data_IF_656783043136
#
_entry.id   IF_656783043136
#
_cell.length_a   1.000
_cell.length_b   1.000
_cell.length_c   1.000
_cell.angle_alpha   90.00
_cell.angle_beta   90.00
_cell.angle_gamma   90.00
#
_symmetry.space_group_name_H-M   'P 1'
#
loop_
_entity.id
_entity.type
_entity.pdbx_description
1 polymer ?
#
# COMPACT_ATOMS: atom_id res chain seq x y z
N UNK A 1 -22.93 21.18 -30.00
CA UNK A 1 -22.58 20.10 -30.09
C UNK A 1 -21.34 19.69 -29.45
N UNK A 2 -21.22 18.62 -28.57
CA UNK A 2 -20.00 18.86 -28.25
C UNK A 2 -19.29 17.43 -28.94
N UNK A 3 -17.81 17.50 -28.89
CA UNK A 3 -17.13 16.47 -29.82
C UNK A 3 -17.19 15.46 -28.51
N UNK A 4 -17.48 14.09 -29.36
CA UNK A 4 -17.47 12.67 -28.35
C UNK A 4 -15.92 12.47 -28.87
N UNK A 5 -15.24 12.37 -27.99
CA UNK A 5 -13.82 11.61 -27.24
C UNK A 5 -13.57 10.56 -28.20
N UNK A 6 -12.78 10.25 -29.04
CA UNK A 6 -12.42 9.63 -29.70
C UNK A 6 -12.75 8.00 -28.66
N UNK A 7 -13.45 6.81 -29.08
CA UNK A 7 -13.54 5.78 -28.53
C UNK A 7 -12.31 5.19 -28.59
N UNK A 8 -11.14 4.36 -27.84
CA UNK A 8 -10.29 3.74 -27.14
C UNK A 8 -10.73 2.17 -27.32
N UNK A 9 -10.42 1.51 -28.33
CA UNK A 9 -10.95 -0.14 -28.47
C UNK A 9 -10.65 -1.17 -27.27
N UNK A 10 -9.79 -0.70 -26.85
CA UNK A 10 -9.00 -1.99 -26.45
C UNK A 10 -8.91 -1.13 -24.88
N UNK A 11 -9.94 -0.63 -24.37
CA UNK A 11 -9.77 -0.30 -22.66
C UNK A 11 -10.61 -1.52 -21.77
N UNK A 12 -9.55 -2.38 -21.19
CA UNK A 12 -9.63 -3.27 -20.43
C UNK A 12 -10.48 -2.95 -18.97
N UNK A 13 -10.22 -2.12 -18.39
CA UNK A 13 -10.35 -1.87 -16.71
C UNK A 13 -10.11 0.06 -16.54
N UNK A 14 -10.90 0.07 -15.60
CA UNK A 14 -10.65 1.57 -14.79
C UNK A 14 -10.42 0.91 -13.52
N UNK A 15 -9.13 1.78 -12.94
CA UNK A 15 -8.45 1.51 -11.37
C UNK A 15 -8.45 2.81 -10.91
N UNK A 16 -8.93 2.91 -10.05
CA UNK A 16 -9.10 4.50 -8.88
C UNK A 16 -8.04 4.05 -7.60
N UNK A 17 -7.19 5.13 -7.19
CA UNK A 17 -6.71 5.05 -6.12
C UNK A 17 -6.93 5.85 -5.20
N UNK A 18 -7.71 5.68 -4.23
CA UNK A 18 -8.31 6.39 -3.48
C UNK A 18 -7.55 6.80 -2.15
N UNK A 19 -7.41 7.93 -1.84
CA UNK A 19 -6.11 8.98 -0.61
C UNK A 19 -7.08 9.77 -0.19
N UNK A 20 -6.78 9.80 0.89
CA UNK A 20 -7.62 10.61 1.96
C UNK A 20 -7.95 12.16 1.35
N UNK A 21 -7.00 12.78 0.27
CA UNK A 21 -6.43 13.94 -0.57
C UNK A 21 -6.91 13.97 -1.84
N UNK A 22 -6.98 13.25 -2.77
CA UNK A 22 -6.91 13.27 -3.97
C UNK A 22 -7.38 11.04 -4.68
N UNK A 23 -7.84 11.44 -5.13
CA UNK A 23 -8.79 10.48 -6.33
C UNK A 23 -7.90 10.55 -7.60
N UNK A 24 -7.18 9.37 -7.94
CA UNK A 24 -6.29 9.11 -9.59
C UNK A 24 -7.10 8.42 -9.53
N UNK A 25 -7.88 8.00 -10.85
CA UNK A 25 -8.54 7.77 -11.37
C UNK A 25 -7.83 7.12 -13.06
N UNK A 26 -7.14 6.03 -13.27
CA UNK A 26 -6.16 5.11 -14.22
C UNK A 26 -6.83 4.56 -15.19
N UNK A 27 -7.64 5.06 -16.91
CA UNK A 27 -7.79 3.30 -17.69
C UNK A 27 -6.72 3.39 -18.48
N UNK A 28 -6.69 1.98 -18.07
CA UNK A 28 -5.64 0.41 -18.80
C UNK A 28 -6.44 0.25 -20.14
N UNK A 29 -5.03 -0.43 -21.02
CA UNK A 29 -5.92 -1.11 -21.98
C UNK A 29 -5.56 -2.80 -21.35
N UNK A 30 -5.89 -3.66 -22.37
CA UNK A 30 -5.07 -5.20 -22.52
C UNK A 30 -4.10 -5.62 -22.40
N UNK A 31 -2.91 -4.78 -22.13
CA UNK A 31 -1.48 -4.87 -22.40
C UNK A 31 -1.72 -4.34 -21.09
N UNK A 32 -2.13 -3.81 -20.04
CA UNK A 32 -2.01 -3.00 -18.56
C UNK A 32 -1.16 -1.58 -18.98
N UNK A 33 -1.24 -1.42 -19.94
CA UNK A 33 -0.41 0.48 -20.55
C UNK A 33 -1.79 1.38 -19.95
N UNK A 34 -1.36 2.27 -19.38
CA UNK A 34 -1.84 3.27 -19.11
C UNK A 34 -2.42 4.21 -20.34
N UNK A 35 -3.90 4.31 -20.60
CA UNK A 35 -4.26 5.02 -21.61
C UNK A 35 -4.60 6.33 -21.20
N UNK A 36 -5.13 6.71 -19.97
CA UNK A 36 -5.91 8.17 -19.98
C UNK A 36 -5.90 7.98 -18.28
N UNK A 37 -5.72 9.48 -17.67
CA UNK A 37 -6.09 9.38 -16.21
C UNK A 37 -6.53 10.44 -15.79
N UNK A 38 -7.33 10.86 -14.49
CA UNK A 38 -8.41 11.96 -14.18
C UNK A 38 -7.24 11.72 -12.87
N UNK A 39 -6.92 12.91 -12.50
CA UNK A 39 -6.85 13.61 -10.88
C UNK A 39 -8.10 14.45 -10.81
N UNK A 40 -8.63 14.29 -9.04
CA UNK A 40 -9.84 14.82 -8.31
C UNK A 40 -9.23 15.01 -6.69
N UNK A 41 -10.15 15.85 -5.99
CA UNK A 41 -9.52 16.00 -4.88
C UNK A 41 -10.46 15.23 -4.25
N UNK A 42 -10.08 14.52 -2.81
CA UNK A 42 -10.86 13.42 -2.33
C UNK A 42 -12.54 14.37 -1.34
N UNK A 43 -13.41 14.19 -1.90
CA UNK A 43 -14.55 15.33 -1.20
C UNK A 43 -14.57 14.65 0.61
N UNK A 44 -14.79 15.62 1.39
CA UNK A 44 -14.78 15.14 3.10
C UNK A 44 -16.27 14.76 3.21
N UNK A 45 -17.03 15.32 2.06
CA UNK A 45 -18.43 14.24 2.47
C UNK A 45 -18.53 12.94 1.94
N UNK A 46 -19.44 12.08 2.28
CA UNK A 46 -19.83 11.12 2.08
C UNK A 46 -20.27 11.08 0.23
N UNK A 47 -21.64 11.46 0.63
CA UNK A 47 -22.53 11.40 -0.58
C UNK A 47 -21.31 12.07 -1.78
N UNK A 48 -20.85 13.11 -1.37
CA UNK A 48 -20.12 13.82 -2.67
C UNK A 48 -18.95 13.07 -2.99
N UNK A 49 -18.46 12.42 -1.85
CA UNK A 49 -17.51 10.71 -2.51
C UNK A 49 -18.07 9.92 -3.62
N UNK A 50 -19.20 9.38 -3.63
CA UNK A 50 -20.10 8.68 -4.02
C UNK A 50 -20.49 9.28 -5.51
N UNK A 51 -20.79 10.56 -5.62
CA UNK A 51 -21.04 11.13 -6.92
C UNK A 51 -19.82 11.26 -7.53
N UNK A 52 -18.41 11.60 -7.58
CA UNK A 52 -17.73 11.95 -8.06
C UNK A 52 -17.04 10.22 -8.60
N UNK A 53 -16.89 9.95 -7.61
CA UNK A 53 -16.38 7.93 -7.95
C UNK A 53 -17.35 7.43 -9.10
N UNK A 54 -18.68 7.67 -9.31
CA UNK A 54 -19.62 7.29 -10.26
C UNK A 54 -19.17 8.60 -11.48
N UNK A 55 -19.47 9.33 -11.40
CA UNK A 55 -18.68 10.20 -12.49
C UNK A 55 -17.43 9.67 -13.65
N UNK A 56 -16.11 9.29 -12.43
CA UNK A 56 -15.16 8.98 -12.59
C UNK A 56 -15.20 7.60 -13.37
N UNK A 57 -16.14 6.57 -12.76
CA UNK A 57 -16.84 5.36 -13.55
C UNK A 57 -17.06 5.54 -15.18
N UNK A 58 -18.15 6.65 -15.09
CA UNK A 58 -19.27 6.86 -16.39
C UNK A 58 -18.24 7.50 -17.56
N UNK A 59 -17.35 8.31 -16.96
CA UNK A 59 -16.06 8.96 -18.14
C UNK A 59 -15.19 7.37 -18.51
N UNK A 60 -15.22 6.99 -17.55
CA UNK A 60 -14.21 5.56 -18.51
C UNK A 60 -14.61 4.90 -19.03
N UNK A 61 -16.53 4.29 -18.92
CA UNK A 61 -17.07 3.83 -19.83
C UNK A 61 -17.23 4.91 -21.36
N UNK A 62 -17.65 6.32 -20.96
CA UNK A 62 -17.70 6.93 -22.35
C UNK A 62 -16.38 6.75 -23.09
N UNK A 63 -15.21 6.74 -22.54
CA UNK A 63 -14.02 6.54 -23.03
C UNK A 63 -14.35 5.09 -24.23
N UNK A 64 -14.60 4.05 -22.85
CA UNK A 64 -14.39 2.58 -24.10
C UNK A 64 -15.82 2.49 -24.74
N UNK A 65 -17.09 3.31 -24.52
CA UNK A 65 -18.14 2.83 -25.66
C UNK A 65 -18.74 1.62 -24.92
N UNK A 66 -18.61 1.21 -23.63
CA UNK A 66 -19.12 0.38 -23.16
C UNK A 66 -18.83 0.63 -21.95
N UNK A 67 -19.76 -0.36 -20.12
CA UNK A 67 -18.96 -0.26 -19.21
C UNK A 67 -17.88 -1.16 -19.37
N UNK A 68 -17.24 -0.89 -18.01
CA UNK A 68 -15.66 -1.66 -18.06
C UNK A 68 -15.63 -2.12 -16.61
N UNK A 69 -15.03 -3.09 -16.03
CA UNK A 69 -14.40 -3.77 -14.60
C UNK A 69 -14.14 -2.47 -13.98
N UNK A 70 -14.49 -2.35 -12.78
CA UNK A 70 -13.82 -1.01 -11.95
C UNK A 70 -13.43 -1.54 -11.02
N UNK A 71 -11.79 -1.22 -10.38
CA UNK A 71 -11.55 -1.56 -8.74
C UNK A 71 -11.21 -0.37 -8.07
N UNK A 72 -11.65 -0.37 -7.29
CA UNK A 72 -10.96 0.77 -6.42
C UNK A 72 -10.25 0.42 -5.13
N UNK A 73 -8.72 0.98 -5.48
CA UNK A 73 -8.01 0.52 -4.01
C UNK A 73 -7.76 1.95 -3.15
N UNK A 74 -8.14 1.19 -1.89
CA UNK A 74 -7.86 2.53 -1.21
C UNK A 74 -7.83 1.88 0.19
N UNK A 75 -7.04 2.77 0.95
CA UNK A 75 -6.52 2.85 2.59
C UNK A 75 -7.65 2.56 3.30
N UNK A 76 -8.08 1.56 4.12
CA UNK A 76 -8.73 0.56 4.66
C UNK A 76 -8.84 -0.76 4.02
N UNK A 77 -10.25 -0.95 5.15
CA UNK A 77 -10.58 -2.53 4.84
C UNK A 77 -12.50 -2.44 4.54
N UNK A 78 -12.90 -3.54 3.70
CA UNK A 78 -14.31 -3.93 4.23
C UNK A 78 -14.65 -4.87 5.53
N UNK A 79 -15.12 -5.13 6.07
CA UNK A 79 -15.60 -6.04 7.20
C UNK A 79 -16.50 -6.77 6.50
N UNK A 80 -15.78 -8.63 6.08
CA UNK A 80 -16.01 -9.50 5.62
C UNK A 80 -17.88 -10.21 5.66
N UNK A 81 -17.85 -9.29 7.15
CA UNK A 81 -19.23 -9.77 7.78
C UNK A 81 -20.63 -8.91 7.25
N UNK A 82 -20.36 -7.87 7.43
CA UNK A 82 -21.25 -7.15 7.77
C UNK A 82 -21.59 -5.92 6.36
N UNK A 83 -20.12 -6.23 5.41
CA UNK A 83 -19.74 -5.09 4.49
C UNK A 83 -19.56 -3.87 4.92
N UNK A 84 -18.97 -3.53 5.99
CA UNK A 84 -19.01 -2.03 6.39
C UNK A 84 -17.77 -2.04 6.31
N UNK A 85 -16.98 -0.48 5.84
CA UNK A 85 -15.79 0.10 5.90
C UNK A 85 -14.89 0.69 6.98
N UNK A 86 -13.84 0.16 7.41
CA UNK A 86 -12.55 0.31 8.33
C UNK A 86 -12.05 1.45 7.93
N UNK A 87 -12.11 2.69 8.10
CA UNK A 87 -11.12 3.84 6.91
C UNK A 87 -10.67 4.60 8.29
N UNK A 88 -9.91 5.10 8.58
CA UNK A 88 -9.25 6.18 9.18
C UNK A 88 -9.58 7.80 8.50
N UNK A 89 -9.02 7.91 7.44
CA UNK A 89 -8.86 9.17 6.80
C UNK A 89 -9.76 9.15 4.94
N UNK A 90 -10.41 8.33 5.49
CA UNK A 90 -11.64 8.63 4.26
C UNK A 90 -13.17 8.88 5.57
N UNK A 91 -14.20 9.32 4.70
CA UNK A 91 -15.39 9.26 4.98
C UNK A 91 -16.25 8.38 4.79
N UNK A 92 -15.96 6.75 4.65
CA UNK A 92 -16.35 5.79 4.44
C UNK A 92 -16.25 5.10 5.23
N UNK A 93 -15.95 5.85 6.90
CA UNK A 93 -16.13 4.35 8.04
C UNK A 93 -17.56 4.01 8.37
N UNK A 94 -17.66 2.90 8.75
CA UNK A 94 -18.99 2.53 9.28
C UNK A 94 -20.03 2.52 8.21
N UNK A 95 -19.45 2.88 6.69
CA UNK A 95 -20.47 2.48 5.11
C UNK A 95 -20.45 1.38 4.47
N UNK A 96 -21.28 1.05 3.40
CA UNK A 96 -21.31 -0.46 2.91
C UNK A 96 -20.99 0.01 1.71
N UNK A 97 -19.37 0.83 1.74
CA UNK A 97 -18.89 1.87 0.50
C UNK A 97 -19.01 1.07 -0.83
N UNK A 98 -18.14 0.08 -0.94
CA UNK A 98 -18.24 -0.60 -1.97
C UNK A 98 -19.49 -0.92 -3.09
N UNK A 99 -20.60 -1.84 -1.81
CA UNK A 99 -22.42 -1.58 -2.32
C UNK A 99 -22.73 -0.40 -2.78
N UNK A 100 -22.62 0.75 -2.12
CA UNK A 100 -23.13 2.09 -2.30
C UNK A 100 -22.40 2.50 -3.59
N UNK A 101 -20.94 2.63 -4.33
CA UNK A 101 -20.53 2.62 -5.62
C UNK A 101 -21.12 2.16 -6.42
N UNK A 102 -21.61 0.43 -5.94
CA UNK A 102 -21.88 -0.18 -7.41
C UNK A 102 -23.47 0.12 -7.61
N UNK A 103 -24.24 0.79 -6.67
CA UNK A 103 -25.32 1.08 -6.32
C UNK A 103 -25.88 2.37 -7.51
N UNK A 104 -24.68 3.19 -6.78
CA UNK A 104 -24.50 4.72 -7.74
C UNK A 104 -24.14 4.46 -9.62
N UNK A 105 -23.15 3.35 -9.70
CA UNK A 105 -23.35 2.99 -11.43
C UNK A 105 -23.83 1.77 -12.00
N UNK A 106 -24.74 1.19 -11.27
CA UNK A 106 -25.51 0.00 -11.52
C UNK A 106 -25.24 -1.38 -11.77
N UNK A 107 -23.84 -1.61 -11.18
CA UNK A 107 -22.94 -2.67 -11.16
C UNK A 107 -22.04 -2.76 -10.40
N UNK A 108 -21.46 -4.13 -10.27
CA UNK A 108 -20.59 -4.35 -8.55
C UNK A 108 -19.26 -3.83 -9.31
N UNK A 109 -18.78 -2.66 -7.79
CA UNK A 109 -17.17 -2.76 -8.23
C UNK A 109 -16.34 -3.44 -7.54
N UNK A 110 -15.22 -3.66 -7.25
CA UNK A 110 -13.91 -4.06 -6.97
C UNK A 110 -13.14 -3.43 -5.88
N UNK A 111 -13.30 -3.87 -4.52
CA UNK A 111 -12.65 -2.95 -3.66
C UNK A 111 -11.48 -3.60 -2.83
N UNK A 112 -10.37 -3.18 -2.82
CA UNK A 112 -9.29 -3.69 -2.60
C UNK A 112 -8.58 -2.91 -1.27
N UNK A 113 -8.29 -3.01 -0.46
CA UNK A 113 -6.86 -2.46 0.24
C UNK A 113 -5.96 -1.42 -0.44
N UNK A 114 -5.21 -0.43 -0.57
CA UNK A 114 -4.24 -0.01 -1.16
C UNK A 114 -2.84 -0.98 -1.51
N UNK A 115 -2.60 -1.45 -0.66
CA UNK A 115 -1.47 -2.12 -0.09
C UNK A 115 -1.55 -3.52 -0.75
N UNK A 116 -2.88 -3.98 -0.82
CA UNK A 116 -2.91 -5.42 -1.18
C UNK A 116 -3.09 -5.05 -3.08
N UNK A 117 -3.75 -3.89 -3.57
CA UNK A 117 -3.73 -3.30 -4.49
C UNK A 117 -2.32 -3.48 -5.59
N UNK A 118 -1.39 -2.99 -4.54
CA UNK A 118 0.14 -2.55 -4.89
C UNK A 118 0.50 -4.16 -4.94
N UNK A 119 0.28 -4.71 -3.74
CA UNK A 119 0.99 -6.41 -4.11
C UNK A 119 0.24 -6.98 -5.62
N UNK A 120 -0.54 -6.78 -5.83
CA UNK A 120 -1.28 -7.62 -7.12
C UNK A 120 -0.51 -6.96 -7.74
N UNK A 121 -0.78 -5.85 -8.12
CA UNK A 121 0.09 -5.12 -9.63
C UNK A 121 1.80 -5.46 -9.37
N UNK A 122 1.95 -5.41 -8.68
CA UNK A 122 3.50 -5.70 -8.60
C UNK A 122 3.72 -7.23 -9.09
N UNK A 123 2.78 -8.30 -8.66
CA UNK A 123 3.35 -9.63 -8.28
C UNK A 123 3.24 -10.07 -9.84
N UNK A 124 1.86 -9.48 -10.73
CA UNK A 124 1.63 -9.75 -11.64
C UNK A 124 2.28 -9.07 -13.04
N UNK A 125 1.90 -7.95 -12.43
CA UNK A 125 2.88 -7.17 -13.94
C UNK A 125 3.78 -5.84 -13.73
N UNK A 126 4.81 -6.21 -12.17
CA UNK A 126 5.97 -5.71 -11.80
C UNK A 126 7.17 -5.71 -11.23
N UNK A 127 7.86 -5.82 -10.26
CA UNK A 127 9.23 -6.02 -10.09
C UNK A 127 8.50 -7.93 -9.19
N UNK A 128 7.37 -8.07 -9.11
CA UNK A 128 7.26 -9.84 -8.48
C UNK A 128 6.89 -10.67 -9.56
N UNK A 129 7.05 -9.72 -11.26
CA UNK A 129 7.02 -11.34 -12.09
C UNK A 129 7.53 -12.23 -12.31
N UNK A 130 7.44 -13.63 -11.92
CA UNK A 130 8.04 -14.65 -12.46
C UNK A 130 8.23 -15.03 -11.13
N UNK A 131 8.14 -14.43 -9.89
CA UNK A 131 7.75 -15.11 -8.87
C UNK A 131 6.91 -15.98 -7.97
N UNK A 132 7.26 -17.14 -7.31
CA UNK A 132 5.66 -17.68 -6.97
C UNK A 132 4.45 -17.09 -5.90
N UNK A 133 5.51 -16.54 -4.79
CA UNK A 133 5.00 -16.55 -3.49
C UNK A 133 5.54 -14.93 -3.49
N UNK A 134 5.19 -13.71 -3.99
CA UNK A 134 5.10 -12.71 -3.79
C UNK A 134 4.84 -11.80 -2.07
N UNK A 135 5.34 -10.96 -1.58
CA UNK A 135 5.23 -10.21 -0.66
C UNK A 135 5.50 -8.92 -0.82
N UNK A 136 4.35 -8.02 -0.42
CA UNK A 136 5.12 -6.52 -0.33
C UNK A 136 4.87 -5.94 0.95
N UNK A 137 5.71 -4.90 1.42
CA UNK A 137 5.95 -4.32 2.26
C UNK A 137 5.62 -2.49 1.69
N UNK A 138 4.78 -2.00 2.37
CA UNK A 138 4.35 -0.43 2.35
C UNK A 138 4.75 0.32 3.21
N UNK A 139 6.01 1.38 3.20
CA UNK A 139 6.22 2.31 4.28
C UNK A 139 6.47 2.98 3.73
N UNK A 140 5.36 4.39 4.47
CA UNK A 140 4.83 5.54 4.27
C UNK A 140 4.46 6.23 5.60
N UNK A 141 3.15 6.74 5.34
CA UNK A 141 2.35 7.29 6.70
C UNK A 141 1.95 6.49 7.40
N UNK A 142 1.72 4.71 6.77
CA UNK A 142 1.29 3.49 7.40
C UNK A 142 2.73 2.93 7.34
N UNK A 143 1.97 1.35 7.93
CA UNK A 143 2.77 0.38 7.49
C UNK A 143 1.65 -0.93 7.04
N UNK A 144 1.95 -1.46 5.91
CA UNK A 144 0.84 -2.61 5.21
C UNK A 144 1.32 -3.21 4.14
N UNK A 145 0.57 -3.97 3.83
CA UNK A 145 1.29 -4.84 2.77
C UNK A 145 0.31 -6.27 2.34
N UNK A 146 0.92 -7.16 1.65
CA UNK A 146 -0.25 -8.05 0.85
C UNK A 146 0.92 -9.47 0.81
N UNK A 147 0.10 -10.41 0.26
CA UNK A 147 0.53 -11.69 -0.06
C UNK A 147 0.07 -12.00 -1.38
N UNK A 148 0.70 -12.54 -2.63
CA UNK A 148 0.29 -13.04 -3.79
C UNK A 148 1.14 -14.21 -3.61
N UNK A 149 0.27 -15.58 -4.36
CA UNK A 149 0.96 -17.04 -4.70
C UNK A 149 0.32 -17.09 -6.02
N UNK A 150 1.46 -17.31 -7.09
CA UNK A 150 0.99 -17.69 -8.44
C UNK A 150 0.16 -16.65 -8.84
N UNK A 151 0.49 -15.68 -8.84
CA UNK A 151 -0.10 -14.11 -9.09
C UNK A 151 -1.54 -13.59 -8.79
N UNK A 152 -1.95 -14.57 -7.42
CA UNK A 152 -3.03 -13.70 -7.15
C UNK A 152 -2.65 -13.60 -5.62
N UNK A 153 -3.87 -12.81 -4.85
CA UNK A 153 -3.86 -12.30 -4.03
C UNK A 153 -4.33 -13.53 -3.13
N UNK A 154 -3.44 -13.31 -1.83
CA UNK A 154 -3.98 -13.75 -0.80
C UNK A 154 -5.10 -13.21 0.35
N UNK A 155 -6.61 -13.75 0.47
CA UNK A 155 -7.16 -12.48 0.66
C UNK A 155 -7.31 -12.90 2.14
N UNK A 156 -7.09 -14.51 2.72
CA UNK A 156 -7.42 -14.55 3.78
C UNK A 156 -9.07 -14.96 4.65
N UNK A 157 -9.04 -15.47 5.67
CA UNK A 157 -10.62 -16.14 5.75
C UNK A 157 -11.37 -14.20 6.14
N UNK A 158 -10.21 -13.36 7.25
CA UNK A 158 -11.29 -12.26 8.35
C UNK A 158 -10.60 -10.96 7.01
N UNK A 159 -10.10 -10.75 5.64
CA UNK A 159 -9.38 -10.12 5.13
C UNK A 159 -8.43 -9.05 5.97
N UNK A 160 -7.85 -9.56 6.42
CA UNK A 160 -6.86 -9.00 7.86
C UNK A 160 -5.74 -9.01 7.21
N UNK A 161 -5.61 -10.37 6.42
CA UNK A 161 -4.02 -10.37 5.92
C UNK A 161 -2.94 -9.35 5.07
N UNK A 162 -2.10 -8.82 6.02
CA UNK A 162 -1.14 -7.65 5.27
C UNK A 162 -1.41 -6.75 5.73
N UNK A 163 -1.84 -7.07 7.22
CA UNK A 163 -2.04 -5.62 8.15
C UNK A 163 -0.35 -5.86 9.20
N UNK A 164 0.57 -5.66 8.10
CA UNK A 164 2.13 -6.24 8.84
C UNK A 164 2.08 -5.14 10.39
N UNK A 165 1.79 -3.64 10.00
CA UNK A 165 1.93 -2.83 10.33
C UNK A 165 1.57 -3.10 12.02
N UNK A 166 0.30 -3.52 12.35
CA UNK A 166 -0.25 -4.21 13.52
C UNK A 166 0.22 -5.13 14.21
N UNK A 167 1.27 -6.06 13.78
CA UNK A 167 2.18 -6.96 14.66
C UNK A 167 2.92 -5.80 15.94
N UNK A 168 3.06 -6.12 17.05
CA UNK A 168 4.01 -5.72 18.03
C UNK A 168 5.10 -5.20 17.58
N UNK A 169 5.93 -4.37 17.84
CA UNK A 169 7.50 -4.41 17.91
C UNK A 169 7.99 -5.18 19.02
N UNK A 170 9.07 -5.71 19.21
CA UNK A 170 9.91 -6.18 19.47
C UNK A 170 10.11 -5.59 20.57
N UNK A 171 10.06 -5.97 21.87
CA UNK A 171 10.14 -5.27 23.28
C UNK A 171 11.41 -5.33 23.36
N UNK A 172 12.47 -6.56 23.03
CA UNK A 172 13.62 -6.33 23.38
C UNK A 172 14.28 -4.98 22.34
N UNK A 173 14.34 -5.25 21.38
CA UNK A 173 14.33 -3.71 20.62
C UNK A 173 14.27 -2.44 21.13
N UNK A 174 12.90 -2.34 21.76
CA UNK A 174 12.27 -1.52 21.95
C UNK A 174 13.28 -0.70 23.62
N UNK A 175 13.43 -1.84 24.29
CA UNK A 175 14.05 -1.66 25.26
C UNK A 175 15.37 -0.92 25.10
N UNK A 176 16.02 -1.33 24.33
CA UNK A 176 17.57 -1.65 23.70
C UNK A 176 17.89 -0.30 23.29
N UNK A 177 16.68 0.40 22.46
CA UNK A 177 17.10 1.89 21.93
C UNK A 177 16.33 2.57 22.65
N UNK A 178 15.84 2.29 23.65
CA UNK A 178 14.85 3.59 24.61
C UNK A 178 13.87 4.39 23.68
N UNK A 179 13.00 3.38 22.39
CA UNK A 179 12.19 3.86 21.99
C UNK A 179 10.26 4.01 22.81
N UNK A 180 10.29 4.93 22.56
CA UNK A 180 8.69 5.59 22.69
C UNK A 180 7.42 4.40 22.14
N UNK A 181 6.72 3.51 23.59
CA UNK A 181 5.62 3.25 23.07
C UNK A 181 4.56 4.14 23.22
N UNK A 182 3.37 4.31 21.94
CA UNK A 182 2.94 5.13 21.58
C UNK A 182 1.58 4.54 21.17
N UNK A 183 0.55 5.28 21.41
CA UNK A 183 -1.13 4.65 20.78
C UNK A 183 -0.60 4.72 19.29
N UNK A 184 -0.95 3.34 18.51
CA UNK A 184 -1.62 3.12 16.89
C UNK A 184 -2.98 3.16 16.80
N UNK A 185 -3.22 4.05 15.70
CA UNK A 185 -4.90 4.15 14.75
C UNK A 185 -5.89 2.82 15.20
N UNK A 186 -4.68 1.68 15.53
CA UNK A 186 -5.61 0.53 15.59
C UNK A 186 -6.98 0.71 16.86
N UNK A 187 -6.26 1.71 17.88
CA UNK A 187 -6.57 1.81 19.04
C UNK A 187 -5.91 0.99 20.08
N UNK A 188 -4.37 0.08 19.53
CA UNK A 188 -3.26 -0.88 20.41
C UNK A 188 -2.35 0.18 20.99
N UNK A 189 -1.61 -0.27 21.62
CA UNK A 189 -0.14 0.48 22.08
C UNK A 189 0.90 -0.38 21.71
N UNK A 190 1.64 0.30 20.76
CA UNK A 190 3.40 -0.70 20.14
C UNK A 190 3.22 -1.48 19.39
N UNK A 191 2.54 -1.23 17.97
CA UNK A 191 2.44 -1.48 17.16
C UNK A 191 3.55 -1.65 16.00
N UNK A 192 4.54 -2.18 15.30
CA UNK A 192 5.70 -1.60 14.77
C UNK A 192 5.10 -0.86 13.75
N UNK A 193 4.35 -0.61 13.42
CA UNK A 193 4.07 1.29 12.72
C UNK A 193 4.24 2.09 12.74
N UNK A 194 4.39 2.37 14.39
CA UNK A 194 4.46 3.32 14.95
C UNK A 194 5.77 3.48 15.45
N UNK A 195 7.10 2.74 14.75
CA UNK A 195 8.12 2.99 14.68
C UNK A 195 8.97 3.03 13.29
N UNK A 196 8.11 2.51 12.58
CA UNK A 196 8.75 1.75 11.13
C UNK A 196 7.97 2.75 9.93
N UNK A 197 6.92 3.95 10.41
CA UNK A 197 6.54 4.50 8.81
C UNK A 197 7.14 5.98 9.06
N UNK A 198 6.87 7.05 8.62
CA UNK A 198 8.02 8.11 8.43
C UNK A 198 7.58 8.97 9.42
N UNK A 199 6.55 8.89 10.41
CA UNK A 199 6.38 9.53 11.95
C UNK A 199 7.43 8.69 13.05
N UNK A 200 7.37 7.39 12.51
CA UNK A 200 7.83 6.44 13.38
C UNK A 200 10.00 6.92 13.53
N UNK A 201 10.15 6.45 11.89
CA UNK A 201 11.43 7.57 11.79
C UNK A 201 11.63 8.72 12.49
N UNK A 202 11.17 9.88 12.37
CA UNK A 202 11.17 11.23 13.09
C UNK A 202 11.15 11.03 14.77
N UNK A 203 10.54 9.88 15.45
CA UNK A 203 10.51 9.79 16.40
C UNK A 203 11.75 9.03 17.28
N UNK A 204 12.27 8.08 16.31
CA UNK A 204 13.55 7.49 16.63
C UNK A 204 14.85 8.78 16.49
N UNK A 205 14.77 9.67 15.31
CA UNK A 205 15.40 11.21 15.73
C UNK A 205 15.30 11.74 16.42
N UNK A 206 14.29 12.21 17.44
CA UNK A 206 14.29 12.43 18.66
C UNK A 206 15.07 12.01 19.82
N UNK A 207 15.25 10.30 19.73
CA UNK A 207 15.89 9.79 20.68
C UNK A 207 17.31 9.75 20.35
N UNK A 208 18.06 9.76 18.90
CA UNK A 208 19.05 9.70 18.73
C UNK A 208 19.46 11.41 18.70
N UNK A 209 19.36 12.04 18.06
CA UNK A 209 19.27 13.54 17.71
C UNK A 209 19.13 14.68 19.03
N UNK A 210 17.85 13.99 19.89
CA UNK A 210 17.48 15.38 20.50
C UNK A 210 16.47 15.91 19.48
N UNK A 211 15.93 16.14 18.42
CA UNK A 211 15.27 16.83 17.41
C UNK A 211 14.25 15.87 16.66
N UNK A 212 13.04 16.34 16.72
CA UNK A 212 11.70 16.12 15.68
C UNK A 212 12.00 16.31 14.21
N UNK A 213 12.74 15.47 13.30
CA UNK A 213 12.62 15.62 12.39
C UNK A 213 12.06 15.26 11.44
N UNK A 214 10.97 15.70 10.34
CA UNK A 214 10.89 14.66 9.25
C UNK A 214 11.48 14.47 8.84
N UNK A 215 10.88 12.78 8.42
CA UNK A 215 11.70 11.59 7.53
C UNK A 215 12.64 12.28 6.30
N UNK A 216 12.62 12.92 5.32
CA UNK A 216 12.87 13.72 4.38
C UNK A 216 14.60 14.79 5.06
N UNK A 217 14.27 15.26 6.01
CA UNK A 217 15.30 15.93 6.54
C UNK A 217 16.01 15.18 7.21
N UNK A 218 15.40 13.94 8.02
CA UNK A 218 16.59 13.44 8.63
C UNK A 218 17.54 12.67 7.53
N UNK A 219 16.88 11.82 6.98
CA UNK A 219 17.76 11.01 5.93
C UNK A 219 19.05 12.03 5.02
N UNK A 220 18.83 13.35 4.83
CA UNK A 220 19.62 14.10 3.97
C UNK A 220 20.50 14.39 4.82
N UNK A 221 20.78 14.45 6.69
CA UNK A 221 21.74 14.33 7.24
C UNK A 221 22.63 13.09 7.40
N UNK A 222 22.42 12.33 6.94
CA UNK A 222 22.69 10.59 7.35
C UNK A 222 24.55 10.40 6.87
N UNK A 223 24.43 11.21 5.53
CA UNK A 223 26.20 11.04 5.18
C UNK A 223 26.98 12.14 5.89
N UNK A 224 26.54 13.16 7.34
CA UNK A 224 27.28 14.35 7.91
C UNK A 224 26.90 14.02 9.13
N UNK A 225 25.78 13.34 9.87
CA UNK A 225 25.27 13.36 10.73
C UNK A 225 25.55 12.03 11.61
N UNK A 226 26.10 11.74 12.52
CA UNK A 226 26.53 10.03 13.10
C UNK A 226 25.43 9.96 13.68
N UNK A 227 24.46 10.43 14.44
CA UNK A 227 23.07 10.74 15.03
C UNK A 227 21.81 10.00 14.09
N UNK A 228 21.98 10.77 12.66
CA UNK A 228 21.16 10.66 11.86
C UNK A 228 21.35 9.30 11.65
N UNK A 229 22.49 9.10 11.06
CA UNK A 229 22.76 7.65 10.71
C UNK A 229 22.62 6.60 11.61
N UNK A 230 22.94 7.14 12.77
CA UNK A 230 21.79 5.70 13.98
C UNK A 230 20.73 5.89 14.35
N UNK A 231 20.24 6.86 13.65
CA UNK A 231 18.54 7.01 13.66
C UNK A 231 18.25 5.99 12.61
N UNK A 232 18.64 6.20 11.27
CA UNK A 232 18.60 5.05 10.14
C UNK A 232 19.15 3.67 10.43
N UNK A 233 19.94 3.38 11.14
CA UNK A 233 20.10 2.04 11.46
C UNK A 233 19.45 1.43 12.64
N UNK A 234 18.94 2.43 13.33
CA UNK A 234 18.24 1.70 14.48
C UNK A 234 16.62 1.22 14.08
N UNK A 235 16.13 2.24 13.15
CA UNK A 235 14.52 1.99 11.84
C UNK A 235 15.15 0.96 11.32
N UNK A 236 16.37 0.96 10.38
CA UNK A 236 16.40 -0.62 9.37
C UNK A 236 16.88 -1.81 10.25
N UNK A 237 16.85 -1.78 11.29
CA UNK A 237 17.19 -3.24 12.63
C UNK A 237 15.69 -3.26 13.09
N UNK A 238 14.55 -2.15 13.67
CA UNK A 238 13.12 -2.46 13.72
C UNK A 238 12.81 -3.20 12.42
N UNK A 239 12.66 -2.85 11.28
CA UNK A 239 12.14 -2.71 9.84
C UNK A 239 12.56 -4.45 9.52
N UNK A 240 14.18 -4.84 9.79
CA UNK A 240 14.54 -5.74 9.87
C UNK A 240 13.52 -7.03 10.34
N UNK A 241 13.47 -6.53 11.76
CA UNK A 241 12.81 -7.81 12.77
C UNK A 241 11.51 -8.07 12.07
N UNK A 242 10.59 -7.26 11.69
CA UNK A 242 9.65 -7.21 11.02
C UNK A 242 9.77 -8.27 10.18
N UNK A 243 10.39 -7.74 8.98
CA UNK A 243 11.18 -8.97 7.81
C UNK A 243 11.24 -10.21 8.31
N UNK A 244 12.38 -10.02 9.15
CA UNK A 244 12.39 -11.49 9.43
C UNK A 244 11.45 -12.48 10.16
N UNK A 245 10.41 -11.49 10.97
CA UNK A 245 9.14 -12.47 11.22
C UNK A 245 8.23 -13.22 9.95
N UNK A 246 7.99 -11.82 9.22
CA UNK A 246 7.49 -12.12 7.91
C UNK A 246 8.00 -13.36 7.15
N UNK A 247 9.27 -13.18 6.91
CA UNK A 247 10.14 -14.46 6.56
C UNK A 247 9.72 -15.85 7.12
N UNK A 248 10.17 -15.95 8.22
CA UNK A 248 9.64 -17.10 9.19
C UNK A 248 8.32 -17.42 9.48
N UNK A 249 7.38 -17.04 8.59
CA UNK A 249 6.08 -17.23 8.43
C UNK A 249 5.48 -17.18 7.41
N UNK A 250 5.85 -16.67 6.12
CA UNK A 250 5.56 -16.63 4.58
C UNK A 250 6.30 -17.54 3.67
N UNK A 251 7.96 -17.50 3.92
CA UNK A 251 8.68 -17.83 3.57
C UNK A 251 8.79 -17.33 1.84
N UNK A 252 8.68 -16.18 1.57
CA UNK A 252 8.71 -15.50 0.22
C UNK A 252 9.47 -15.72 -0.92
N UNK A 253 9.58 -15.94 -2.09
CA UNK A 253 10.47 -15.51 -2.76
C UNK A 253 10.95 -14.26 -3.36
N UNK A 254 10.09 -13.39 -3.02
CA UNK A 254 10.64 -12.04 -2.71
C UNK A 254 9.66 -10.79 -2.29
N UNK A 255 10.40 -10.13 -1.76
CA UNK A 255 9.85 -8.92 -1.02
C UNK A 255 9.82 -7.53 -1.85
N UNK A 256 8.72 -6.80 -1.97
CA UNK A 256 8.16 -5.61 -2.52
C UNK A 256 8.06 -4.54 -1.96
N UNK A 257 9.13 -3.88 -1.61
CA UNK A 257 8.88 -2.50 -1.19
C UNK A 257 7.96 -1.46 -1.78
N UNK A 258 6.89 -0.20 -1.17
CA UNK A 258 5.87 0.40 -1.79
C UNK A 258 5.99 1.48 -0.86
N UNK A 259 5.66 2.62 -1.29
CA UNK A 259 5.42 4.06 -0.28
C UNK A 259 6.20 4.29 -0.36
N UNK A 260 5.62 6.24 0.24
CA UNK A 260 7.11 7.22 0.34
C UNK A 260 8.17 6.73 0.37
N UNK A 261 8.44 6.14 1.46
CA UNK A 261 9.69 5.88 2.34
C UNK A 261 10.45 4.95 1.82
N UNK A 262 10.07 4.00 0.77
CA UNK A 262 10.72 3.06 -0.39
C UNK A 262 11.49 4.23 -1.42
N UNK A 263 11.43 5.47 -1.50
CA UNK A 263 11.64 6.50 -2.53
C UNK A 263 13.30 6.68 -2.05
N UNK A 264 13.73 6.41 -0.48
CA UNK A 264 14.63 6.50 -0.01
C UNK A 264 15.88 5.98 -0.85
N UNK A 265 17.32 6.68 -1.02
CA UNK A 265 18.32 5.95 -1.76
C UNK A 265 18.73 4.92 -1.05
N UNK A 266 19.07 3.69 -1.61
CA UNK A 266 20.19 2.78 -0.66
C UNK A 266 18.94 1.68 0.07
N UNK A 267 17.44 1.74 0.23
CA UNK A 267 16.60 1.65 1.37
C UNK A 267 16.53 -0.22 1.12
N UNK A 268 16.16 -0.73 0.41
CA UNK A 268 16.66 -2.23 -0.54
C UNK A 268 17.77 -2.59 -0.05
N UNK A 269 18.81 -2.22 -0.19
CA UNK A 269 20.27 -2.87 -0.03
C UNK A 269 20.15 -2.79 1.41
N UNK A 270 20.22 -1.59 2.02
CA UNK A 270 20.23 -1.28 4.04
C UNK A 270 19.36 -2.83 4.67
N UNK A 271 18.02 -2.15 3.79
CA UNK A 271 16.79 -3.53 4.55
C UNK A 271 17.03 -5.16 4.37
N UNK A 272 17.63 -5.85 3.48
CA UNK A 272 18.41 -6.64 3.03
C UNK A 272 19.42 -6.83 3.46
N UNK A 273 20.71 -6.34 3.76
CA UNK A 273 21.46 -5.91 5.09
C UNK A 273 21.33 -6.00 6.39
N UNK A 274 20.15 -5.65 6.48
CA UNK A 274 19.85 -5.58 8.25
C UNK A 274 19.05 -7.02 8.66
N UNK A 275 18.06 -7.40 7.45
CA UNK A 275 17.38 -8.42 7.38
C UNK A 275 18.02 -9.79 7.72
N UNK A 276 19.37 -9.58 6.78
CA UNK A 276 19.96 -10.94 6.52
C UNK A 276 20.97 -10.93 7.87
N UNK A 277 21.33 -9.59 8.72
CA UNK A 277 21.81 -9.91 9.65
C UNK A 277 21.07 -10.63 11.42
N UNK A 278 19.57 -10.24 10.86
CA UNK A 278 18.97 -10.52 11.91
C UNK A 278 18.00 -12.23 11.73
N UNK A 279 18.45 -12.78 10.34
CA UNK A 279 18.27 -13.99 9.92
C UNK A 279 18.34 -15.17 10.84
N UNK A 280 18.19 -16.25 10.45
CA UNK A 280 18.27 -17.61 11.45
C UNK A 280 20.21 -17.71 10.28
N UNK A 281 21.18 -17.91 11.03
CA UNK A 281 22.23 -18.02 10.71
C UNK A 281 22.29 -19.46 9.27
N UNK A 282 22.93 -19.19 8.30
CA UNK A 282 23.20 -19.55 7.29
C UNK A 282 22.19 -20.21 6.12
N UNK A 283 20.90 -19.61 6.29
CA UNK A 283 20.08 -19.42 5.68
C UNK A 283 19.79 -17.84 4.64
N UNK A 284 19.22 -18.53 3.61
CA UNK A 284 18.79 -17.50 2.65
C UNK A 284 18.29 -16.27 3.10
N UNK A 285 18.57 -14.90 2.46
CA UNK A 285 17.01 -14.00 2.97
C UNK A 285 16.45 -13.75 1.57
N UNK A 286 15.61 -13.72 0.97
CA UNK A 286 14.65 -13.06 -0.08
C UNK A 286 14.98 -12.07 -0.98
N UNK A 287 15.27 -11.82 -2.33
CA UNK A 287 15.65 -10.13 -2.52
C UNK A 287 14.67 -9.86 -2.44
N UNK A 288 14.86 -8.51 -1.77
CA UNK A 288 14.05 -6.55 -1.42
C UNK A 288 13.95 -6.21 -2.83
N UNK A 289 12.74 -5.98 -3.15
CA UNK A 289 12.97 -4.87 -4.69
C UNK A 289 12.03 -4.05 -4.47
N UNK A 290 12.29 -2.96 -5.61
CA UNK A 290 11.33 -1.80 -5.55
C UNK A 290 10.04 -2.02 -5.98
N UNK A 291 9.21 -1.65 -5.64
CA UNK A 291 7.76 -1.53 -6.54
C UNK A 291 8.24 -0.58 -8.14
N UNK A 292 7.76 -1.71 -9.14
CA UNK A 292 8.45 -1.01 -10.53
C UNK A 292 6.82 0.39 -10.95
N UNK A 293 5.75 -0.09 -10.93
CA UNK A 293 4.86 0.45 -10.89
C UNK A 293 4.55 2.48 -10.04
N UNK A 294 5.44 2.35 -8.89
CA UNK A 294 5.02 3.46 -8.40
C UNK A 294 3.73 4.11 -7.81
N UNK A 295 3.93 5.53 -8.18
CA UNK A 295 2.65 5.96 -8.23
C UNK A 295 0.97 5.03 -8.78
N UNK A 296 1.57 4.55 -9.57
CA UNK A 296 0.07 3.57 -10.46
C UNK A 296 -0.05 2.60 -9.87
N UNK A 297 0.96 1.84 -9.03
CA UNK A 297 0.59 0.36 -9.01
C UNK A 297 -0.50 0.45 -7.89
N UNK A 298 -1.14 0.84 -6.78
CA UNK A 298 -2.10 0.89 -6.38
C UNK A 298 -3.34 0.67 -7.17
N UNK A 299 -3.60 2.04 -8.13
CA UNK A 299 -4.67 2.05 -8.89
C UNK A 299 -4.65 1.00 -10.40
N UNK A 300 -3.53 0.49 -10.65
CA UNK A 300 -3.36 -0.37 -11.67
C UNK A 300 -3.73 -1.85 -11.05
N UNK A 301 -3.25 -2.13 -9.65
CA UNK A 301 -3.47 -3.29 -9.12
C UNK A 301 -5.20 -3.63 -8.88
N UNK A 302 -6.08 -2.32 -8.75
CA UNK A 302 -7.34 -2.78 -8.82
C UNK A 302 -7.73 -2.58 -9.66
N UNK A 303 -7.32 -2.15 -10.84
CA UNK A 303 -7.58 -2.46 -12.24
C UNK A 303 -8.14 -3.91 -12.39
N UNK A 304 -6.84 -4.49 -11.84
CA UNK A 304 -6.30 -5.78 -12.55
C UNK A 304 -7.61 -6.58 -12.05
N UNK A 305 -7.73 -6.71 -10.32
CA UNK A 305 -8.63 -7.09 -9.44
C UNK A 305 -9.86 -7.04 -10.39
N UNK A 306 -10.10 -6.13 -10.65
CA UNK A 306 -11.67 -5.69 -11.26
C UNK A 306 -11.94 -6.45 -12.87
N UNK A 307 -10.53 -6.83 -13.43
CA UNK A 307 -10.55 -7.50 -14.70
C UNK A 307 -11.00 -8.94 -14.47
N UNK A 308 -9.97 -9.22 -13.69
CA UNK A 308 -10.25 -11.21 -13.15
C UNK A 308 -11.45 -11.29 -12.34
N UNK A 309 -12.05 -10.28 -11.93
CA UNK A 309 -13.63 -10.75 -11.64
C UNK A 309 -12.71 -11.33 -9.81
N UNK A 310 -12.02 -11.17 -9.37
CA UNK A 310 -11.67 -11.19 -7.77
C UNK A 310 -12.63 -11.21 -6.96
N UNK A 311 -13.34 -11.70 -6.12
CA UNK A 311 -14.44 -11.46 -5.43
C UNK A 311 -13.70 -11.92 -3.69
#
# INVERSE_FOLDING_TARGET
MGQIAPQIADIAALGIDLGGTKIAAHIYDSHWQLVERRRVATPDDYTALIGVLAELVFWADTMAGRPVPVGIGAAGLINPVDGTALAANLPTAGKHFPADVGHAVGRPVMFLNDSRALTLSEAALGAGRGYRTVMSLILGTGVGGGIAIDGQLLFGASQTGGEFGHISASAALVAQYDLPLVACGCGRTGCIETLICGAGLSRIGMVTMGQMLDAPTLIGRRDTDPDAQAAWDIWCTLTADLLRSLILTVDPDCIILGGGLSQIPDIATDLWAATARAHLPGFPVPPILLAEGGDTSGARGAAYAAHLGLA
#
